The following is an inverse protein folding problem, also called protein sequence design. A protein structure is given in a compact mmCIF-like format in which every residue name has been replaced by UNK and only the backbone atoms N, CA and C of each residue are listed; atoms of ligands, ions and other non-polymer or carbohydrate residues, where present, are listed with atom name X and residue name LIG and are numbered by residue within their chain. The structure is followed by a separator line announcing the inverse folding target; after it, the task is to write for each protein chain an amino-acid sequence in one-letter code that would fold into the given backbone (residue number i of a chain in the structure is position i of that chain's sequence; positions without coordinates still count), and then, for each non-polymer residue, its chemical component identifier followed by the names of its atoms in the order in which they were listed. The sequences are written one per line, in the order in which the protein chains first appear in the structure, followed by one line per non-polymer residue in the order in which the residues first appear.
data_IF_611193026367
#
_entry.id   IF_611193026367
#
_cell.length_a   1.000
_cell.length_b   1.000
_cell.length_c   1.000
_cell.angle_alpha   90.00
_cell.angle_beta   90.00
_cell.angle_gamma   90.00
#
_symmetry.space_group_name_H-M   'P 1'
#
loop_
_entity.id
_entity.type
_entity.pdbx_description
1 polymer ?
#
# COMPACT_ATOMS: atom_id res chain seq x y z
N UNK A 1 3.47 -9.62 -11.40
CA UNK A 1 3.83 -8.32 -12.21
C UNK A 1 4.25 -7.47 -12.03
N UNK A 2 4.89 -6.92 -12.66
CA UNK A 2 5.80 -6.03 -12.38
C UNK A 2 5.19 -4.52 -11.82
N UNK A 3 5.81 -4.23 -10.86
CA UNK A 3 5.19 -2.87 -10.54
C UNK A 3 5.77 -1.64 -11.29
N UNK A 4 4.83 -0.81 -12.01
CA UNK A 4 5.32 -0.32 -13.23
C UNK A 4 4.99 1.29 -12.64
N UNK A 5 5.79 2.47 -12.29
CA UNK A 5 5.62 3.68 -12.15
C UNK A 5 5.54 4.66 -12.78
N UNK A 6 5.36 5.47 -12.74
CA UNK A 6 5.81 6.91 -13.77
C UNK A 6 7.15 7.93 -13.18
N UNK A 7 6.55 8.25 -11.75
CA UNK A 7 7.26 8.81 -10.91
C UNK A 7 7.54 8.14 -9.70
N UNK A 8 8.94 8.92 -9.22
CA UNK A 8 9.38 8.35 -7.67
C UNK A 8 8.11 8.65 -6.63
N UNK A 9 7.79 7.10 -6.30
CA UNK A 9 6.62 7.31 -5.50
C UNK A 9 6.97 7.87 -3.60
N UNK A 10 8.47 8.35 -3.57
CA UNK A 10 8.51 9.25 -2.48
C UNK A 10 8.77 10.79 -2.92
N UNK A 11 9.03 11.24 -3.84
CA UNK A 11 9.58 12.73 -4.22
C UNK A 11 8.37 13.35 -5.33
N UNK A 12 8.17 12.60 -6.13
CA UNK A 12 7.30 12.76 -7.82
C UNK A 12 8.35 13.24 -8.69
N UNK A 13 9.23 12.80 -8.47
CA UNK A 13 10.21 13.09 -9.29
C UNK A 13 10.40 12.24 -10.74
N UNK A 14 11.10 12.73 -11.80
CA UNK A 14 11.40 11.53 -12.66
C UNK A 14 12.27 10.46 -12.37
N UNK A 15 11.79 9.06 -13.40
CA UNK A 15 13.15 8.00 -12.88
C UNK A 15 13.21 7.38 -14.19
N UNK A 16 13.83 7.01 -13.82
CA UNK A 16 14.80 5.82 -15.04
C UNK A 16 15.40 4.71 -14.77
N UNK A 17 14.56 3.58 -15.71
CA UNK A 17 14.59 2.28 -15.67
C UNK A 17 16.82 1.98 -15.50
N UNK A 18 17.46 0.87 -14.66
CA UNK A 18 18.20 1.03 -14.66
C UNK A 18 17.82 -1.06 -15.30
N UNK A 19 19.05 -1.29 -15.51
CA UNK A 19 19.82 -3.19 -15.73
C UNK A 19 19.69 -4.40 -14.90
N UNK A 20 19.68 -3.45 -13.56
CA UNK A 20 19.53 -4.11 -12.23
C UNK A 20 17.97 -4.41 -11.75
N UNK A 21 16.79 -3.90 -12.16
CA UNK A 21 15.71 -4.01 -12.39
C UNK A 21 14.62 -2.84 -10.77
N UNK A 22 16.10 -1.69 -10.20
CA UNK A 22 15.41 -0.73 -10.17
C UNK A 22 14.57 0.60 -10.98
N UNK A 23 14.23 1.45 -10.56
CA UNK A 23 13.71 3.02 -10.88
C UNK A 23 14.86 3.60 -10.06
N UNK A 24 15.32 4.44 -10.88
CA UNK A 24 16.43 5.20 -9.98
C UNK A 24 15.94 6.80 -10.21
N UNK A 25 15.06 7.71 -9.09
CA UNK A 25 14.72 8.95 -9.08
C UNK A 25 16.26 9.63 -9.63
N UNK A 26 15.81 10.57 -10.44
CA UNK A 26 16.59 11.91 -10.61
C UNK A 26 16.82 12.74 -9.83
N UNK A 27 15.48 13.19 -8.90
CA UNK A 27 15.46 14.09 -7.90
C UNK A 27 16.55 13.69 -6.55
N UNK A 28 15.82 12.85 -5.74
CA UNK A 28 16.08 12.31 -4.75
C UNK A 28 17.16 11.00 -4.15
N UNK A 29 16.79 11.05 -5.87
CA UNK A 29 18.26 9.74 -5.89
C UNK A 29 17.67 7.85 -5.32
N UNK A 30 16.55 8.19 -5.09
CA UNK A 30 16.02 6.68 -4.02
C UNK A 30 15.79 5.80 -5.44
N UNK A 31 16.21 4.45 -5.04
CA UNK A 31 16.18 3.46 -5.64
C UNK A 31 14.61 2.42 -5.53
N UNK A 32 13.63 2.23 -6.49
CA UNK A 32 12.75 1.85 -6.10
C UNK A 32 12.63 0.06 -7.05
N UNK A 33 12.31 -0.47 -6.38
CA UNK A 33 12.08 -2.13 -6.72
C UNK A 33 10.83 -2.16 -7.85
N UNK A 34 11.01 -2.61 -8.98
CA UNK A 34 10.18 -3.44 -9.95
C UNK A 34 9.54 -4.51 -9.35
N UNK A 35 10.15 -5.43 -8.13
CA UNK A 35 9.51 -6.31 -8.18
C UNK A 35 9.08 -6.41 -6.52
N UNK A 36 7.45 -5.85 -6.28
CA UNK A 36 6.83 -5.94 -4.75
C UNK A 36 6.97 -7.15 -4.08
N UNK A 37 7.89 -8.62 -4.86
CA UNK A 37 7.77 -9.69 -3.78
C UNK A 37 9.13 -10.27 -3.29
N UNK A 38 9.90 -9.16 -3.78
CA UNK A 38 11.39 -9.96 -3.69
C UNK A 38 11.83 -9.32 -2.36
N UNK A 39 11.97 -10.34 -1.57
CA UNK A 39 11.60 -9.98 0.21
C UNK A 39 13.43 -10.05 0.31
N UNK A 40 14.30 -10.17 -0.76
CA UNK A 40 15.76 -10.45 -0.65
C UNK A 40 16.84 -8.95 -1.32
N UNK A 41 15.17 -8.18 -1.87
CA UNK A 41 15.74 -6.32 -2.27
C UNK A 41 16.59 -5.73 -1.81
N UNK A 42 16.94 -6.26 -0.48
CA UNK A 42 17.44 -5.57 0.92
C UNK A 42 19.07 -5.88 0.17
N UNK A 43 19.05 -7.07 0.11
CA UNK A 43 20.45 -7.53 0.02
C UNK A 43 21.16 -7.85 -1.45
N UNK A 44 20.59 -6.57 -2.25
CA UNK A 44 20.82 -7.20 -3.71
C UNK A 44 22.21 -6.09 -3.88
N UNK A 45 22.63 -5.20 -2.87
CA UNK A 45 23.60 -4.13 -3.00
C UNK A 45 24.45 -4.27 -2.22
N UNK A 46 25.21 -5.49 -1.73
CA UNK A 46 26.42 -5.32 -0.86
C UNK A 46 26.85 -7.21 -1.21
N UNK A 47 28.52 -7.17 -1.24
CA UNK A 47 28.68 -8.48 -1.08
C UNK A 47 28.71 -9.40 0.34
N UNK A 48 27.30 -9.80 0.05
CA UNK A 48 26.71 -10.86 1.70
C UNK A 48 27.29 -12.02 1.63
N UNK A 49 27.84 -12.50 2.74
CA UNK A 49 28.71 -13.65 2.51
C UNK A 49 27.88 -14.96 2.19
N UNK A 50 28.18 -16.02 2.18
CA UNK A 50 27.17 -17.29 2.00
C UNK A 50 26.58 -18.03 2.79
N UNK A 51 26.63 -17.33 4.30
CA UNK A 51 25.90 -17.72 5.45
C UNK A 51 24.72 -17.11 5.48
N UNK A 52 24.86 -15.10 4.98
CA UNK A 52 23.85 -14.63 5.02
C UNK A 52 22.88 -15.17 4.01
N UNK A 53 22.84 -15.69 2.99
CA UNK A 53 22.02 -15.54 1.78
C UNK A 53 21.48 -17.34 2.41
N UNK A 54 22.43 -18.49 3.21
CA UNK A 54 21.67 -19.52 4.03
C UNK A 54 20.30 -19.34 4.72
N UNK A 55 20.82 -17.75 5.59
CA UNK A 55 20.03 -17.53 6.80
C UNK A 55 18.56 -16.85 6.32
N UNK A 56 18.89 -16.23 4.88
CA UNK A 56 17.48 -15.69 4.37
C UNK A 56 16.95 -16.55 3.63
N UNK A 57 17.15 -18.22 3.21
CA UNK A 57 16.69 -18.85 2.76
C UNK A 57 15.87 -19.62 3.41
N UNK A 58 16.14 -19.77 5.02
CA UNK A 58 15.73 -20.29 6.10
C UNK A 58 15.01 -19.74 6.98
N UNK A 59 14.30 -18.48 6.50
CA UNK A 59 13.07 -17.26 7.64
C UNK A 59 12.05 -18.05 6.77
N UNK A 60 11.79 -18.19 5.63
CA UNK A 60 10.48 -18.79 5.46
C UNK A 60 10.49 -20.77 5.31
N UNK A 61 11.12 -21.18 5.61
CA UNK A 61 11.33 -22.89 6.06
C UNK A 61 11.33 -23.11 7.49
N UNK A 62 11.93 -22.20 8.66
CA UNK A 62 12.56 -22.89 9.64
C UNK A 62 12.86 -21.22 10.12
N UNK A 63 11.76 -20.67 10.41
CA UNK A 63 12.10 -18.83 10.66
C UNK A 63 13.06 -19.54 12.38
N UNK A 64 12.56 -19.94 13.51
CA UNK A 64 13.69 -20.22 14.55
C UNK A 64 14.51 -20.73 14.78
N UNK A 65 15.12 -21.44 13.53
CA UNK A 65 16.79 -21.78 13.11
C UNK A 65 17.41 -20.15 12.69
N UNK A 66 16.54 -19.99 11.67
CA UNK A 66 16.99 -18.56 11.41
C UNK A 66 17.67 -17.40 12.32
N UNK A 67 16.70 -16.96 13.53
CA UNK A 67 16.26 -16.64 14.34
C UNK A 67 17.82 -16.69 15.13
N UNK A 68 17.95 -17.91 15.61
CA UNK A 68 19.25 -18.53 16.48
C UNK A 68 20.41 -17.95 15.66
N UNK A 69 20.35 -18.44 14.20
CA UNK A 69 21.38 -17.85 13.28
C UNK A 69 21.72 -16.39 13.47
N UNK A 70 21.03 -15.71 12.99
CA UNK A 70 20.92 -14.16 13.28
C UNK A 70 21.86 -13.54 14.59
N UNK A 71 20.68 -14.35 15.82
CA UNK A 71 21.14 -13.74 16.92
C UNK A 71 22.68 -14.26 17.46
N UNK A 72 23.10 -15.68 16.84
CA UNK A 72 24.86 -15.79 17.28
C UNK A 72 25.45 -14.87 16.49
N UNK A 73 25.45 -14.33 14.82
CA UNK A 73 25.88 -13.84 14.33
C UNK A 73 25.84 -12.26 14.93
N UNK A 74 24.86 -11.65 15.54
CA UNK A 74 24.72 -10.50 16.52
C UNK A 74 25.54 -10.28 17.24
N UNK A 75 25.61 -11.04 17.91
CA UNK A 75 26.71 -11.63 19.64
C UNK A 75 27.85 -11.62 19.05
N UNK A 76 28.32 -11.77 17.87
CA UNK A 76 30.01 -11.92 17.54
C UNK A 76 29.86 -10.61 16.80
N UNK A 77 29.07 -9.85 16.22
CA UNK A 77 29.47 -8.40 15.82
C UNK A 77 29.74 -7.41 16.73
N UNK A 78 30.66 -6.50 16.88
CA UNK A 78 30.81 -5.59 18.10
C UNK A 78 29.90 -4.42 17.70
N UNK A 79 29.06 -4.19 16.03
CA UNK A 79 28.31 -3.23 15.95
C UNK A 79 27.87 -3.78 14.98
N UNK A 80 26.30 -4.44 15.11
CA UNK A 80 24.94 -4.88 14.46
C UNK A 80 24.59 -3.67 13.55
N UNK A 81 24.51 -4.06 12.29
CA UNK A 81 23.97 -3.00 11.08
C UNK A 81 22.59 -3.64 11.20
N UNK A 82 21.98 -2.37 10.45
CA UNK A 82 20.53 -2.35 9.97
C UNK A 82 20.41 -3.79 9.60
N UNK A 83 21.16 -4.08 8.33
CA UNK A 83 20.35 -5.67 7.66
C UNK A 83 20.18 -6.33 8.53
N UNK A 84 20.87 -6.74 9.73
CA UNK A 84 20.83 -7.55 10.86
C UNK A 84 19.84 -7.69 11.44
N UNK A 85 19.29 -6.26 12.06
CA UNK A 85 18.11 -6.01 12.38
C UNK A 85 16.63 -6.42 11.87
N UNK A 86 16.89 -5.59 10.58
CA UNK A 86 15.49 -5.94 9.66
C UNK A 86 15.51 -7.50 9.31
N UNK A 87 16.36 -8.40 9.21
CA UNK A 87 16.63 -9.49 8.44
C UNK A 87 16.34 -10.54 10.22
N UNK A 88 16.44 -10.00 11.40
CA UNK A 88 15.86 -10.75 11.86
C UNK A 88 14.23 -10.74 12.41
N UNK A 89 14.29 -8.93 12.21
CA UNK A 89 12.24 -8.86 12.20
C UNK A 89 11.89 -9.55 11.28
N UNK A 90 12.40 -10.08 10.27
CA UNK A 90 11.79 -10.86 9.14
C UNK A 90 11.94 -12.26 9.59
N UNK A 91 12.64 -12.67 10.20
CA UNK A 91 12.63 -14.03 11.15
C UNK A 91 11.85 -14.14 11.70
N UNK A 92 11.42 -13.00 13.05
CA UNK A 92 10.29 -12.99 13.61
C UNK A 92 8.67 -13.05 13.29
N UNK A 93 8.86 -12.12 12.39
CA UNK A 93 8.02 -11.71 11.68
C UNK A 93 7.09 -13.32 11.11
N UNK A 94 7.98 -13.92 10.44
CA UNK A 94 7.88 -15.00 9.51
C UNK A 94 7.04 -16.70 10.87
N UNK A 95 7.77 -16.20 11.96
CA UNK A 95 7.23 -17.12 13.32
C UNK A 95 6.01 -16.32 14.03
N UNK A 96 5.55 -15.42 13.28
CA UNK A 96 3.89 -14.35 14.14
C UNK A 96 4.30 -14.00 15.03
N UNK A 97 5.74 -13.58 15.31
CA UNK A 97 6.04 -12.63 16.88
C UNK A 97 5.88 -11.75 16.40
N UNK A 98 5.19 -10.39 15.60
CA UNK A 98 4.68 -9.49 15.11
C UNK A 98 5.62 -8.11 15.83
N UNK A 99 5.15 -7.84 17.16
CA UNK A 99 5.56 -7.41 18.32
C UNK A 99 7.60 -7.29 18.35
N UNK A 100 7.98 -8.20 17.79
CA UNK A 100 9.61 -8.78 18.51
C UNK A 100 10.00 -8.05 16.98
N UNK A 101 9.18 -8.54 16.00
CA UNK A 101 9.69 -8.21 13.92
C UNK A 101 9.44 -6.56 14.29
N UNK A 102 8.48 -5.99 14.89
CA UNK A 102 8.42 -4.27 14.89
C UNK A 102 9.39 -4.09 15.64
N UNK A 103 9.91 -4.09 16.65
CA UNK A 103 11.32 -3.45 17.75
C UNK A 103 12.44 -3.56 16.52
N UNK A 104 12.53 -4.60 15.78
CA UNK A 104 13.75 -4.96 15.32
C UNK A 104 13.44 -4.31 13.47
N UNK A 105 12.74 -4.12 12.96
CA UNK A 105 12.56 -3.07 11.99
C UNK A 105 12.77 -1.26 12.69
N UNK A 106 12.42 -1.54 14.02
CA UNK A 106 12.50 0.24 14.18
C UNK A 106 13.96 0.23 14.42
N UNK A 107 14.59 -0.65 15.14
CA UNK A 107 16.03 -0.61 15.28
C UNK A 107 16.96 -0.60 14.50
N UNK A 108 16.58 -1.44 12.85
CA UNK A 108 17.06 -1.25 11.65
C UNK A 108 17.01 0.05 11.40
N UNK A 109 16.05 0.81 11.02
CA UNK A 109 15.71 1.95 10.74
C UNK A 109 16.52 2.94 11.18
N UNK A 110 16.93 3.13 12.79
CA UNK A 110 17.65 3.88 13.58
C UNK A 110 19.54 3.50 13.28
N UNK A 111 18.99 2.60 12.52
CA UNK A 111 20.73 2.62 11.83
C UNK A 111 21.01 3.13 10.48
N UNK A 112 20.19 2.57 10.03
CA UNK A 112 20.36 3.81 8.42
C UNK A 112 21.14 5.13 8.49
N UNK A 113 21.97 5.14 7.65
CA UNK A 113 22.25 6.22 7.01
C UNK A 113 22.67 6.59 5.50
N UNK A 114 22.39 5.38 5.04
CA UNK A 114 21.30 5.98 3.59
C UNK A 114 20.37 5.21 3.09
N UNK A 115 19.31 6.38 2.81
CA UNK A 115 17.21 6.25 2.67
C UNK A 115 17.63 6.15 1.12
N UNK A 116 18.43 6.10 0.52
CA UNK A 116 18.27 5.78 -1.34
C UNK A 116 17.98 4.42 -1.96
N UNK A 117 18.17 3.40 -0.49
CA UNK A 117 17.69 1.99 -0.64
C UNK A 117 16.51 1.48 0.47
N UNK A 118 15.59 2.96 0.83
CA UNK A 118 15.11 2.55 1.61
C UNK A 118 13.27 1.72 1.44
N UNK A 119 13.22 1.62 0.21
CA UNK A 119 12.21 0.75 -0.83
C UNK A 119 12.36 -0.63 -0.50
N UNK A 120 13.56 -0.86 -0.15
CA UNK A 120 14.50 -2.49 -0.34
C UNK A 120 13.89 -3.18 1.03
N UNK A 121 13.46 -2.40 1.84
CA UNK A 121 13.36 -2.46 3.05
C UNK A 121 11.78 -2.72 3.38
N UNK A 122 11.16 -1.29 2.83
CA UNK A 122 9.63 -1.96 2.59
C UNK A 122 9.39 -2.72 1.95
N UNK A 123 9.53 -3.31 0.53
CA UNK A 123 9.59 -4.82 0.43
C UNK A 123 9.46 -5.63 1.29
N UNK A 124 10.80 -5.81 1.98
CA UNK A 124 10.71 -7.01 3.08
C UNK A 124 9.80 -6.79 3.69
N UNK A 125 9.63 -5.74 4.52
CA UNK A 125 8.65 -5.69 5.89
C UNK A 125 7.14 -5.85 4.86
N UNK A 126 7.00 -5.06 4.03
CA UNK A 126 5.60 -5.69 3.73
C UNK A 126 5.22 -6.68 3.04
N UNK A 127 5.85 -7.41 2.70
CA UNK A 127 5.40 -9.09 2.54
C UNK A 127 5.42 -10.18 3.36
N UNK A 128 6.09 -9.49 4.96
CA UNK A 128 6.30 -9.99 6.30
C UNK A 128 4.58 -9.71 6.86
N UNK A 129 4.31 -8.21 6.73
CA UNK A 129 3.13 -7.71 7.43
C UNK A 129 2.22 -8.62 6.39
N UNK A 130 1.88 -8.93 5.11
CA UNK A 130 1.19 -9.77 4.48
C UNK A 130 1.00 -11.39 5.41
N UNK A 131 2.08 -11.74 5.49
CA UNK A 131 2.39 -13.01 6.15
C UNK A 131 2.14 -13.15 7.76
N UNK A 132 1.77 -12.16 8.39
CA UNK A 132 1.53 -11.98 9.49
C UNK A 132 0.09 -11.58 9.53
N UNK A 133 -0.45 -11.02 8.49
CA UNK A 133 -2.07 -10.54 8.50
C UNK A 133 -2.83 -11.91 8.20
N UNK A 134 -2.19 -12.97 7.13
CA UNK A 134 -2.60 -14.23 6.36
C UNK A 134 -2.76 -14.84 7.87
N UNK A 135 -1.74 -15.07 8.90
CA UNK A 135 -1.14 -15.74 10.03
C UNK A 135 -2.74 -15.57 10.73
N UNK A 136 -2.40 -14.46 10.99
CA UNK A 136 -3.57 -14.27 12.31
C UNK A 136 -5.35 -14.22 11.60
N UNK A 137 -5.51 -13.91 10.66
CA UNK A 137 -7.06 -14.35 10.16
C UNK A 137 -6.99 -15.79 10.22
N UNK A 138 -6.20 -16.55 9.42
CA UNK A 138 -6.40 -18.12 9.58
C UNK A 138 -6.37 -18.65 11.02
N UNK A 139 -5.70 -17.82 11.89
CA UNK A 139 -5.59 -18.48 13.30
C UNK A 139 -6.96 -17.60 14.20
N UNK A 140 -8.08 -16.69 13.18
CA UNK A 140 -9.23 -15.98 13.89
C UNK A 140 -8.41 -15.11 15.12
N UNK A 141 -7.41 -14.57 15.11
CA UNK A 141 -6.47 -13.87 15.91
C UNK A 141 -7.25 -12.14 15.56
N UNK A 142 -7.48 -11.68 16.83
CA UNK A 142 -8.06 -10.36 16.25
C UNK A 142 -7.01 -9.15 16.26
N UNK A 143 -6.80 -9.20 14.69
CA UNK A 143 -5.56 -8.00 14.64
C UNK A 143 -6.38 -7.30 13.50
N UNK A 144 -5.69 -5.57 13.69
CA UNK A 144 -6.24 -4.76 12.92
C UNK A 144 -4.99 -4.27 11.99
N UNK A 145 -5.21 -4.39 10.45
CA UNK A 145 -4.35 -4.72 9.20
C UNK A 145 -3.80 -3.16 9.21
N UNK A 146 -4.99 -2.70 9.05
CA UNK A 146 -5.28 -1.07 8.98
C UNK A 146 -3.77 -0.31 9.81
N UNK A 147 -4.21 -0.87 11.21
CA UNK A 147 -3.69 0.02 12.50
C UNK A 147 -2.35 -0.32 12.08
N UNK A 148 -2.12 -1.55 12.00
CA UNK A 148 -0.60 -2.06 12.13
C UNK A 148 0.42 -1.60 10.67
N UNK A 149 -0.37 -1.34 9.75
CA UNK A 149 0.52 -0.91 8.46
C UNK A 149 0.40 0.65 8.78
N UNK A 150 -0.91 1.15 9.28
CA UNK A 150 -0.22 2.94 9.55
C UNK A 150 0.86 3.01 10.34
N UNK A 151 1.33 2.34 12.01
CA UNK A 151 2.22 2.44 12.79
C UNK A 151 3.44 1.93 12.08
N UNK A 152 3.47 1.18 11.22
CA UNK A 152 4.87 0.74 10.06
C UNK A 152 5.35 1.96 9.37
N UNK A 153 4.78 2.24 8.52
CA UNK A 153 4.67 2.85 7.43
C UNK A 153 5.14 4.98 7.69
N UNK A 154 4.15 4.97 9.18
CA UNK A 154 4.70 6.55 9.68
C UNK A 154 5.97 6.51 10.31
N UNK A 155 6.55 5.41 11.34
CA UNK A 155 8.09 5.15 11.26
C UNK A 155 8.91 5.16 10.30
N UNK A 156 8.27 4.69 9.31
CA UNK A 156 9.40 5.04 7.91
C UNK A 156 9.36 6.15 7.25
N UNK A 157 8.26 6.63 7.20
CA UNK A 157 8.03 8.24 6.98
C UNK A 157 8.80 9.03 7.38
N UNK A 158 8.94 9.32 9.24
CA UNK A 158 9.10 9.80 9.91
C UNK A 158 11.00 9.79 9.70
N UNK A 159 11.47 8.84 9.93
CA UNK A 159 12.32 8.22 9.43
C UNK A 159 13.35 8.74 8.56
N UNK A 160 12.93 8.06 7.01
CA UNK A 160 13.10 8.35 5.44
C UNK A 160 13.13 9.73 5.12
N UNK A 161 12.15 10.62 5.84
CA UNK A 161 11.84 12.11 5.57
C UNK A 161 11.18 12.00 4.45
N UNK A 162 10.03 11.00 4.32
CA UNK A 162 9.17 11.11 2.67
C UNK A 162 8.47 10.73 3.36
N UNK A 163 7.00 11.04 2.16
CA UNK A 163 6.05 10.08 2.93
C UNK A 163 5.68 8.63 2.12
N UNK A 164 5.50 7.68 3.18
CA UNK A 164 5.75 6.26 2.92
C UNK A 164 4.01 5.55 3.09
N UNK A 165 2.95 6.31 3.26
CA UNK A 165 1.86 5.21 3.54
C UNK A 165 1.59 5.24 2.27
N UNK A 166 1.25 5.65 1.63
CA UNK A 166 0.77 5.31 0.22
C UNK A 166 2.04 4.11 -0.58
N UNK A 167 2.83 3.88 -0.43
CA UNK A 167 3.87 2.74 -1.05
C UNK A 167 3.26 1.95 -0.44
N UNK A 168 3.43 1.59 0.95
CA UNK A 168 3.11 0.90 2.15
C UNK A 168 2.21 -0.32 1.47
N UNK A 169 1.07 0.95 1.26
CA UNK A 169 -0.60 -0.08 1.11
C UNK A 169 -0.51 -0.60 -0.34
N UNK A 170 0.12 0.12 -1.29
CA UNK A 170 0.50 -0.47 -2.37
C UNK A 170 1.10 -1.55 -2.61
N UNK A 171 1.88 -1.44 -1.82
CA UNK A 171 3.09 -2.81 -2.06
C UNK A 171 2.50 -4.08 -0.84
N UNK A 172 1.48 -3.95 0.05
CA UNK A 172 0.97 -4.92 0.88
C UNK A 172 -0.38 -5.66 -0.12
N UNK A 173 -0.95 -4.49 -0.90
CA UNK A 173 -1.74 -4.97 -1.58
C UNK A 173 -1.44 -5.80 -2.89
N UNK A 174 -0.54 -5.49 -3.37
CA UNK A 174 0.11 -6.17 -4.35
C UNK A 174 0.72 -7.43 -4.35
N UNK A 175 1.53 -7.67 -2.67
CA UNK A 175 1.33 -9.23 -2.64
C UNK A 175 0.46 -9.97 -2.12
N UNK A 176 -1.01 -9.26 -1.70
CA UNK A 176 -1.70 -10.04 -1.25
C UNK A 176 -2.39 -10.74 -2.78
N UNK A 177 -2.31 -9.31 -3.65
CA UNK A 177 -2.99 -10.16 -4.74
C UNK A 177 -1.95 -10.82 -5.77
N UNK A 178 -0.76 -11.47 -5.41
CA UNK A 178 0.42 -12.23 -6.03
C UNK A 178 -0.34 -13.41 -5.55
N UNK A 179 -0.45 -13.55 -3.64
CA UNK A 179 -0.39 -14.83 -3.10
C UNK A 179 -2.02 -15.02 -3.53
N UNK A 180 -3.09 -14.36 -3.60
CA UNK A 180 -4.35 -14.90 -4.26
C UNK A 180 -4.29 -15.36 -6.06
N UNK A 181 -3.54 -14.95 -6.30
CA UNK A 181 -3.14 -15.06 -7.75
C UNK A 181 -2.18 -16.72 -8.21
N UNK A 182 -1.78 -16.73 -7.02
CA UNK A 182 -0.98 -17.93 -6.98
C UNK A 182 -1.89 -19.20 -6.01
N UNK A 183 -3.02 -19.28 -5.95
CA UNK A 183 -3.83 -19.84 -5.28
C UNK A 183 -3.29 -20.17 -3.53
N UNK A 184 -2.47 -19.14 -2.72
CA UNK A 184 -2.11 -18.94 -1.37
C UNK A 184 -2.63 -19.15 -0.52
N UNK A 185 -4.25 -18.11 -1.07
CA UNK A 185 -5.15 -17.75 0.45
C UNK A 185 -6.22 -18.13 0.62
N UNK A 186 -6.59 -19.58 -0.01
CA UNK A 186 -7.63 -20.23 0.42
C UNK A 186 -8.55 -20.66 -1.05
N UNK A 187 -9.13 -21.54 -1.03
CA UNK A 187 -10.17 -21.97 -2.32
C UNK A 187 -11.23 -21.13 -2.39
N UNK A 188 -11.85 -20.91 -1.44
CA UNK A 188 -13.20 -20.22 -0.96
C UNK A 188 -13.19 -18.27 -1.02
N UNK A 189 -11.51 -17.89 -1.51
CA UNK A 189 -11.60 -16.44 -1.76
C UNK A 189 -11.79 -15.33 -0.22
N UNK A 190 -12.27 -15.93 0.83
CA UNK A 190 -12.58 -15.36 2.10
C UNK A 190 -11.93 -14.45 2.59
N UNK A 191 -10.16 -14.34 2.82
CA UNK A 191 -9.25 -13.81 3.14
C UNK A 191 -8.98 -12.60 2.60
N UNK A 192 -9.12 -12.69 1.08
CA UNK A 192 -8.38 -11.68 -0.07
C UNK A 192 -9.69 -11.12 -0.17
N UNK A 193 -10.79 -11.14 -0.19
CA UNK A 193 -11.99 -10.64 -0.50
C UNK A 193 -11.76 -9.28 0.82
N UNK A 194 -12.22 -9.58 1.90
CA UNK A 194 -12.08 -9.35 3.26
C UNK A 194 -11.21 -8.25 3.62
N UNK A 195 -10.09 -8.65 3.29
CA UNK A 195 -8.68 -7.46 3.38
C UNK A 195 -8.85 -6.43 2.38
N UNK A 196 -8.92 -6.61 0.86
CA UNK A 196 -8.69 -5.81 -0.11
C UNK A 196 -9.64 -4.62 -0.15
N UNK A 197 -10.55 -5.00 -0.06
CA UNK A 197 -11.32 -3.38 0.23
C UNK A 197 -10.99 -2.62 1.40
N UNK A 198 -10.52 -3.05 2.45
CA UNK A 198 -10.04 -2.18 3.58
C UNK A 198 -8.74 -1.94 3.27
N UNK A 199 -7.83 -2.18 2.40
CA UNK A 199 -6.70 -1.79 1.77
C UNK A 199 -6.72 -0.40 0.51
N UNK A 200 -7.80 -0.99 -0.51
CA UNK A 200 -8.45 -0.16 -1.38
C UNK A 200 -8.73 0.96 -0.86
N UNK A 201 -9.37 1.15 0.38
CA UNK A 201 -10.10 2.73 0.60
C UNK A 201 -8.91 3.40 1.13
N UNK A 202 -7.77 2.87 1.75
CA UNK A 202 -6.34 3.45 2.23
C UNK A 202 -5.70 3.67 1.03
N UNK A 203 -5.64 3.09 -0.15
CA UNK A 203 -4.99 3.40 -1.45
C UNK A 203 -5.63 4.52 -1.82
N UNK A 204 -7.18 4.49 -1.92
CA UNK A 204 -7.36 6.04 -2.25
C UNK A 204 -6.93 6.62 -1.79
N UNK A 205 -7.03 6.81 -0.54
CA UNK A 205 -6.66 7.95 0.23
C UNK A 205 -5.16 8.45 -0.10
N UNK A 206 -4.86 7.44 0.21
CA UNK A 206 -2.90 7.93 0.40
C UNK A 206 -2.20 7.77 -1.10
N UNK A 207 -2.85 6.98 -2.26
CA UNK A 207 -2.15 6.71 -3.73
C UNK A 207 -2.07 7.90 -3.86
N UNK A 208 -0.56 8.29 -4.01
CA UNK A 208 -0.81 10.13 -4.58
C UNK A 208 -0.35 9.96 -6.52
N UNK A 209 -0.45 8.85 -6.89
CA UNK A 209 -0.46 8.63 -8.32
C UNK A 209 -1.58 8.12 -8.92
N UNK A 210 -3.02 9.00 -9.32
CA UNK A 210 -3.96 8.26 -9.83
C UNK A 210 -3.69 7.18 -11.06
N UNK A 211 -2.94 7.13 -11.54
CA UNK A 211 -2.69 6.57 -12.84
C UNK A 211 -2.53 4.85 -11.90
N UNK A 212 -1.29 4.94 -10.88
CA UNK A 212 -1.31 3.79 -10.21
C UNK A 212 -2.88 2.94 -9.81
N UNK A 213 -3.26 4.85 -9.02
CA UNK A 213 -4.50 4.34 -8.08
C UNK A 213 -5.43 3.70 -9.27
N UNK A 214 -5.95 3.90 -10.34
CA UNK A 214 -7.23 3.49 -11.26
C UNK A 214 -6.34 2.24 -12.03
N UNK A 215 -5.12 1.81 -11.76
CA UNK A 215 -5.04 0.46 -12.25
C UNK A 215 -5.24 -0.56 -11.08
N UNK A 216 -5.02 0.28 -9.95
CA UNK A 216 -5.56 -0.90 -8.53
C UNK A 216 -6.95 -0.75 -8.50
N UNK A 217 -7.89 -0.24 -8.88
CA UNK A 217 -9.13 0.01 -8.85
C UNK A 217 -9.54 -0.89 -9.88
N UNK A 218 -9.02 -0.92 -11.45
CA UNK A 218 -9.10 -1.57 -12.26
C UNK A 218 -9.14 -3.37 -11.89
N UNK A 219 -7.86 -3.58 -11.20
CA UNK A 219 -7.49 -4.91 -11.18
C UNK A 219 -8.36 -5.31 -9.96
N UNK A 220 -8.71 -4.29 -8.68
CA UNK A 220 -9.83 -5.17 -7.75
C UNK A 220 -11.05 -5.44 -8.44
N UNK A 221 -11.72 -4.47 -9.27
CA UNK A 221 -12.94 -4.49 -10.49
C UNK A 221 -12.93 -5.98 -10.83
N UNK A 222 -11.73 -6.31 -12.11
CA UNK A 222 -11.64 -7.71 -12.31
C UNK A 222 -11.42 -8.41 -11.13
N UNK A 223 -10.95 -9.14 -9.68
CA UNK A 223 -10.48 -9.72 -8.74
C UNK A 223 -11.95 -10.22 -8.15
N UNK A 224 -12.75 -8.81 -8.34
CA UNK A 224 -14.16 -8.90 -7.53
C UNK A 224 -15.53 -9.36 -8.65
N UNK A 225 -15.17 -9.75 -9.80
CA UNK A 225 -16.38 -10.12 -11.31
C UNK A 225 -17.37 -9.33 -10.66
N UNK A 226 -17.08 -7.67 -10.92
CA UNK A 226 -17.77 -6.28 -10.62
C UNK A 226 -18.58 -6.44 -11.84
N UNK A 227 -19.61 -6.45 -12.38
CA UNK A 227 -20.58 -6.25 -13.51
C UNK A 227 -21.53 -4.79 -12.84
N UNK A 228 -21.60 -3.65 -14.02
CA UNK A 228 -21.90 -2.40 -13.71
C UNK A 228 -23.20 -2.86 -14.20
N UNK A 229 -23.79 -3.89 -14.58
CA UNK A 229 -25.51 -3.40 -15.09
C UNK A 229 -26.07 -3.96 -13.58
N UNK A 230 -25.28 -5.03 -12.78
CA UNK A 230 -26.19 -6.04 -11.87
C UNK A 230 -25.45 -5.10 -10.75
N UNK A 231 -24.83 -4.26 -10.00
CA UNK A 231 -24.22 -3.81 -9.02
C UNK A 231 -25.44 -3.61 -8.12
N UNK A 232 -26.25 -3.20 -8.55
CA UNK A 232 -27.45 -2.97 -7.28
C UNK A 232 -27.42 -4.56 -6.50
N UNK A 233 -28.26 -4.91 -7.23
CA UNK A 233 -28.72 -6.71 -6.89
C UNK A 233 -27.76 -7.09 -6.29
N UNK A 234 -26.82 -7.20 -6.45
CA UNK A 234 -25.02 -7.80 -5.98
C UNK A 234 -24.58 -7.36 -4.60
N UNK A 235 -25.16 -6.11 -4.25
CA UNK A 235 -25.20 -5.26 -3.06
C UNK A 235 -23.58 -4.69 -3.03
N UNK A 236 -22.79 -4.66 -4.42
CA UNK A 236 -21.85 -4.15 -4.45
C UNK A 236 -21.35 -2.65 -5.00
N UNK A 237 -22.10 -1.55 -4.34
CA UNK A 237 -21.94 -0.33 -4.82
C UNK A 237 -20.75 0.54 -4.34
N UNK A 238 -19.99 -0.59 -3.24
CA UNK A 238 -18.72 0.37 -2.81
C UNK A 238 -17.41 -0.23 -4.42
N UNK A 239 -17.75 -1.16 -5.22
CA UNK A 239 -17.53 -1.79 -6.27
C UNK A 239 -17.71 -0.34 -7.35
N UNK A 240 -18.79 -0.32 -7.16
CA UNK A 240 -19.39 0.57 -8.21
C UNK A 240 -19.12 2.62 -7.98
N UNK A 241 -18.89 2.58 -6.90
CA UNK A 241 -17.94 4.25 -6.68
C UNK A 241 -17.04 4.32 -6.95
N UNK A 242 -16.07 2.97 -6.85
CA UNK A 242 -14.88 2.45 -7.36
C UNK A 242 -14.83 2.76 -9.26
N UNK A 243 -15.47 2.56 -9.57
CA UNK A 243 -15.60 2.20 -10.91
C UNK A 243 -16.25 3.62 -11.59
N UNK A 244 -16.83 4.04 -10.73
CA UNK A 244 -16.88 5.58 -11.30
C UNK A 244 -15.90 6.62 -11.10
N UNK A 245 -14.77 6.31 -10.02
CA UNK A 245 -14.12 7.52 -9.81
C UNK A 245 -12.92 7.08 -10.72
N UNK A 246 -12.42 5.88 -10.88
CA UNK A 246 -12.11 5.54 -12.08
C UNK A 246 -12.15 6.35 -13.33
N UNK A 247 -13.11 6.29 -13.49
CA UNK A 247 -14.17 6.74 -14.66
C UNK A 247 -13.81 8.84 -14.81
N UNK A 248 -13.92 8.56 -13.65
CA UNK A 248 -13.88 10.45 -13.29
C UNK A 248 -12.43 10.56 -13.29
N UNK A 249 -11.36 9.95 -12.95
CA UNK A 249 -10.57 10.70 -12.89
C UNK A 249 -9.77 10.41 -14.25
N UNK A 250 -10.24 9.34 -15.32
CA UNK A 250 -9.72 9.18 -16.74
C UNK A 250 -10.48 10.84 -17.24
N UNK A 251 -11.66 11.00 -16.98
CA UNK A 251 -12.54 12.03 -17.80
C UNK A 251 -11.70 13.73 -16.97
N UNK A 252 -11.54 13.83 -16.09
CA UNK A 252 -10.68 14.97 -15.65
C UNK A 252 -9.42 15.41 -15.68
N UNK A 253 -8.39 14.47 -16.09
CA UNK A 253 -7.32 14.31 -16.31
C UNK A 253 -6.61 13.80 -17.93
N UNK A 254 -7.14 13.76 -18.82
CA UNK A 254 -7.59 13.61 -20.03
C UNK A 254 -6.63 14.04 -20.78
N UNK A 255 -6.51 15.88 -20.60
CA UNK A 255 -5.41 17.13 -20.84
C UNK A 255 -3.80 17.65 -19.94
N UNK A 256 -4.27 16.67 -19.07
CA UNK A 256 -2.98 16.64 -17.97
C UNK A 256 -1.72 16.79 -18.74
N UNK A 257 -0.58 17.19 -18.55
CA UNK A 257 1.10 17.21 -19.07
C UNK A 257 1.71 16.19 -17.66
N UNK A 258 2.39 15.81 -18.12
CA UNK A 258 3.22 15.23 -17.19
C UNK A 258 3.77 16.06 -16.22
N UNK A 259 4.02 17.10 -16.63
CA UNK A 259 4.35 18.47 -15.07
C UNK A 259 3.44 19.14 -14.80
N UNK A 260 1.93 18.58 -15.09
CA UNK A 260 0.98 18.99 -14.07
C UNK A 260 0.71 17.86 -13.00
N UNK A 261 0.87 16.49 -13.52
CA UNK A 261 0.67 14.99 -12.73
C UNK A 261 1.48 15.31 -11.75
N UNK A 262 2.79 15.69 -12.09
CA UNK A 262 4.23 15.93 -11.12
C UNK A 262 3.82 16.96 -9.88
N UNK A 263 3.11 17.80 -10.31
CA UNK A 263 2.33 19.12 -9.45
C UNK A 263 1.83 18.87 -8.69
N UNK A 264 0.54 17.96 -8.96
CA UNK A 264 -0.41 16.94 -8.18
C UNK A 264 -0.02 15.97 -7.27
N UNK A 265 0.96 15.60 -8.02
CA UNK A 265 1.38 14.46 -6.94
C UNK A 265 2.29 15.26 -5.47
N UNK A 266 3.31 16.17 -5.88
CA UNK A 266 4.67 16.52 -5.09
C UNK A 266 3.31 17.45 -3.59
N UNK A 267 2.30 17.85 -4.40
CA UNK A 267 0.96 18.84 -3.07
C UNK A 267 1.10 17.45 -2.13
N UNK A 268 0.65 16.21 -2.42
CA UNK A 268 0.22 15.55 -1.54
C UNK A 268 1.41 14.60 -1.19
N UNK A 269 1.32 14.72 0.42
CA UNK A 269 2.41 14.03 1.45
C UNK A 269 1.17 13.38 2.66
N UNK A 270 2.03 12.50 3.94
CA UNK A 270 1.21 11.89 4.49
C UNK A 270 0.96 13.10 5.71
N UNK A 271 0.95 14.02 5.85
CA UNK A 271 0.87 15.19 6.64
C UNK A 271 -0.94 15.83 5.85
N UNK A 272 -1.28 15.83 4.59
CA UNK A 272 -1.94 16.84 4.23
C UNK A 272 -2.68 15.92 3.51
N UNK A 273 -3.03 14.26 3.41
CA UNK A 273 -3.74 13.66 3.11
C UNK A 273 -4.74 12.70 3.79
N UNK A 274 -4.42 13.27 5.10
CA UNK A 274 -5.39 13.19 6.25
C UNK A 274 -7.16 13.63 5.68
N UNK A 275 -6.52 14.79 5.24
CA UNK A 275 -7.89 15.82 4.64
C UNK A 275 -8.54 14.57 3.50
N UNK A 276 -7.72 13.85 2.71
CA UNK A 276 -8.56 12.67 1.49
C UNK A 276 -8.95 11.63 1.88
N UNK A 277 -8.08 11.28 3.12
CA UNK A 277 -8.65 10.15 4.15
C UNK A 277 -10.09 10.29 4.25
N UNK A 278 -10.18 11.63 5.04
CA UNK A 278 -11.56 11.96 5.92
C UNK A 278 -12.79 12.39 4.54
N UNK A 279 -12.70 12.35 4.27
CA UNK A 279 -13.81 12.45 2.63
C UNK A 279 -13.85 11.35 1.66
N UNK A 280 -13.00 10.70 1.89
CA UNK A 280 -12.98 9.16 1.31
C UNK A 280 -13.65 8.21 2.45
N UNK A 281 -13.33 8.60 3.43
CA UNK A 281 -14.22 7.94 5.18
C UNK A 281 -15.81 8.12 4.88
N UNK A 282 -15.93 9.46 4.69
CA UNK A 282 -17.31 10.07 4.14
C UNK A 282 -18.43 9.55 3.36
N UNK A 283 -17.33 9.71 1.97
CA UNK A 283 -17.83 8.69 0.81
C UNK A 283 -18.86 7.22 1.08
N UNK A 284 -17.30 6.52 1.77
CA UNK A 284 -18.34 5.07 2.24
C UNK A 284 -18.53 5.18 3.14
N UNK A 285 -18.94 5.82 3.72
CA UNK A 285 -20.31 6.09 4.56
C UNK A 285 -21.29 5.81 4.01
N UNK A 286 -21.59 6.89 3.01
CA UNK A 286 -22.66 7.00 2.69
C UNK A 286 -22.89 6.29 1.56
N UNK A 287 -22.15 5.49 1.14
CA UNK A 287 -22.46 3.70 0.35
C UNK A 287 -22.67 2.45 0.88
N UNK A 288 -22.15 2.42 2.47
CA UNK A 288 -22.42 1.67 3.39
C UNK A 288 -24.01 2.02 3.58
N UNK A 289 -24.41 2.82 4.17
CA UNK A 289 -25.74 3.68 4.46
C UNK A 289 -26.38 3.25 2.96
N UNK A 290 -26.64 3.05 2.08
CA UNK A 290 -27.14 3.06 0.97
C UNK A 290 -27.30 1.84 0.29
N UNK A 291 -26.64 0.70 1.01
CA UNK A 291 -26.38 -0.32 0.39
C UNK A 291 -28.35 -1.14 0.67
N UNK A 292 -28.50 -1.86 -0.08
CA UNK A 292 -30.20 -2.72 -0.28
C UNK A 292 -30.45 -3.13 1.26
N UNK A 293 -29.63 -3.82 2.09
CA UNK A 293 -29.48 -4.33 2.94
C UNK A 293 -29.66 -3.42 4.04
N UNK A 294 -29.37 -2.39 4.24
CA UNK A 294 -28.83 -0.68 5.56
C UNK A 294 -30.62 0.34 4.90
N UNK A 295 -30.97 0.11 3.62
CA UNK A 295 -32.70 0.76 3.22
C UNK A 295 -33.43 -0.36 4.04
N UNK A 296 -33.35 -1.45 3.38
CA UNK A 296 -34.23 -2.57 4.59
C UNK A 296 -34.83 -2.51 5.69
N UNK A 297 -33.26 -2.54 6.24
CA UNK A 297 -33.02 -1.89 7.42
C UNK A 297 -33.65 -0.74 8.58
N UNK A 298 -34.03 0.35 7.72
CA UNK A 298 -34.04 1.86 8.00
C UNK A 298 -35.63 2.18 7.25
N UNK A 299 -36.47 1.30 6.57
CA UNK A 299 -37.76 1.70 6.03
C UNK A 299 -38.38 2.41 7.25
N UNK A 300 -38.55 3.76 7.47
CA UNK A 300 -39.24 4.09 8.61
C UNK A 300 -39.18 5.64 9.18
N UNK A 301 -37.96 5.34 8.43
CA UNK A 301 -37.32 7.02 8.52
C UNK A 301 -37.93 8.08 7.74
N UNK A 302 -38.60 9.34 7.56
CA UNK A 302 -39.10 10.20 6.47
C UNK A 302 -38.22 10.93 5.72
N UNK A 303 -37.05 11.47 6.00
CA UNK A 303 -36.09 12.29 5.42
C UNK A 303 -35.08 11.39 5.56
N UNK A 304 -34.88 11.25 4.32
CA UNK A 304 -33.41 10.89 3.37
C UNK A 304 -33.39 11.26 2.49
N UNK A 305 -32.06 12.75 2.91
CA UNK A 305 -31.66 13.23 1.27
C UNK A 305 -31.32 12.26 0.24
N UNK A 306 -31.50 12.39 -0.69
CA UNK A 306 -31.24 11.33 -2.00
C UNK A 306 -29.71 11.78 -2.05
N UNK A 307 -28.93 10.51 -1.75
CA UNK A 307 -27.21 10.71 -1.87
C UNK A 307 -27.32 10.81 -3.27
N UNK A 308 -26.61 11.78 -3.96
CA UNK A 308 -25.91 11.55 -5.16
C UNK A 308 -24.10 10.92 -5.43
N UNK A 309 -24.36 9.56 -5.26
CA UNK A 309 -23.01 8.88 -5.24
C UNK A 309 -22.00 9.63 -6.40
N UNK A 310 -22.54 10.54 -7.96
CA UNK A 310 -22.17 10.37 -8.96
C UNK A 310 -21.14 11.83 -8.58
N UNK A 311 -22.04 12.73 -7.90
CA UNK A 311 -21.45 14.27 -7.84
C UNK A 311 -20.42 13.50 -6.33
N UNK A 312 -20.99 13.47 -5.53
CA UNK A 312 -19.60 13.43 -4.38
C UNK A 312 -18.15 12.28 -4.68
N UNK A 313 -18.53 11.32 -5.97
CA UNK A 313 -17.41 11.01 -6.25
C UNK A 313 -16.72 11.99 -7.08
N UNK A 314 -17.42 13.14 -7.89
CA UNK A 314 -16.75 13.94 -8.85
C UNK A 314 -16.17 15.08 -8.04
N UNK A 315 -16.80 15.54 -6.94
CA UNK A 315 -16.25 16.58 -5.63
C UNK A 315 -14.74 15.72 -5.01
N UNK A 316 -14.72 14.55 -4.73
CA UNK A 316 -13.90 13.74 -4.63
C UNK A 316 -12.43 13.64 -5.45
N UNK A 317 -12.62 13.68 -6.79
CA UNK A 317 -12.10 13.38 -7.73
C UNK A 317 -11.29 14.58 -8.20
N UNK A 318 -12.19 15.68 -8.07
CA UNK A 318 -11.44 16.76 -8.02
C UNK A 318 -10.81 17.44 -6.98
N UNK A 319 -11.58 17.73 -5.72
CA UNK A 319 -10.03 17.36 -4.60
C UNK A 319 -9.30 16.58 -4.60
N UNK A 320 -9.19 15.70 -4.85
CA UNK A 320 -7.41 14.70 -5.62
C UNK A 320 -6.76 15.48 -6.32
N UNK A 321 -7.47 15.71 -7.20
CA UNK A 321 -6.72 16.36 -8.63
C UNK A 321 -6.09 17.47 -8.61
N UNK A 322 -6.70 18.44 -7.26
CA UNK A 322 -6.48 19.86 -7.29
C UNK A 322 -7.37 20.58 -8.26
N UNK A 323 -8.27 20.59 -8.42
CA UNK A 323 -9.24 20.97 -9.37
C UNK A 323 -10.37 21.99 -8.51
N UNK A 324 -10.90 23.03 -9.05
CA UNK A 324 -12.06 23.82 -8.36
C UNK A 324 -13.38 23.37 -9.44
N UNK A 325 -14.49 23.69 -9.09
CA UNK A 325 -15.71 23.54 -9.09
C UNK A 325 -15.58 23.83 -10.61
N UNK A 326 -15.13 24.68 -10.85
CA UNK A 326 -15.11 24.82 -12.46
C UNK A 326 -14.30 24.00 -13.57
N UNK A 327 -13.72 23.62 -12.94
CA UNK A 327 -12.33 22.68 -13.58
C UNK A 327 -10.99 23.19 -13.49
N UNK A 328 -10.60 24.38 -12.88
CA UNK A 328 -9.33 25.50 -13.20
C UNK A 328 -8.14 24.33 -12.31
N UNK A 329 -7.18 24.52 -13.03
CA UNK A 329 -6.06 23.53 -12.07
C UNK A 329 -5.54 24.98 -10.70
N UNK A 330 -5.81 23.92 -9.80
CA UNK A 330 -5.48 24.76 -8.08
C UNK A 330 -3.73 24.30 -7.83
N UNK A 331 -3.18 23.28 -8.28
CA UNK A 331 -1.71 22.95 -8.65
C UNK A 331 -0.45 24.18 -8.25
N UNK A 332 -1.33 25.22 -9.17
CA UNK A 332 -0.28 25.90 -9.69
C UNK A 332 -0.06 26.89 -8.36
N UNK A 333 -1.44 27.20 -7.23
CA UNK A 333 -1.31 28.36 -6.29
C UNK A 333 -1.06 26.85 -4.76
N UNK A 334 -0.33 26.16 -4.82
CA UNK A 334 -0.06 25.36 -3.40
C UNK A 334 1.17 24.59 -3.82
#
# INVERSE_FOLDING_TARGET
MAFTIRLCPYCGGAITSDEFGYYVCGECEKRTFRSRSNSKAYLLNKPYEEEFSSIVNLIDKDPDDAVSKIEAMMNETEEPNADLYFTRGFAYAADGEEGKAHNDWKKGLDLITDFRFIDAYIVGVCKRIVDIIIMKEREFIQFNPIEYIDQISTEFGVKAGVPCKGIFYITVYRNFRMKNQAGELDEDDDIYRSIILKLLNKILSYGRDFRTVNTIIEEVLEDFHYNPDTYVEDDNLRLHMCSLLKSTYERLSENFSEEHIARIFRHWNDSNMFDLEYWMDELMKSVRDDSILQKLRSLGSPNREEFDLSTAVEDYARMFLLLSEDGKDLSQDV
#
